data_IF_442746416086
#
_entry.id   IF_442746416086
#
_cell.length_a   1.000
_cell.length_b   1.000
_cell.length_c   1.000
_cell.angle_alpha   90.00
_cell.angle_beta   90.00
_cell.angle_gamma   90.00
#
_symmetry.space_group_name_H-M   'P 1'
#
loop_
_entity.id
_entity.type
_entity.pdbx_description
1 polymer ?
#
# COMPACT_ATOMS: atom_id res chain seq x y z
N UNK A 1 -0.58 27.18 73.21
CA UNK A 1 -0.90 25.84 72.26
C UNK A 1 -1.52 26.29 71.44
N UNK A 2 -0.59 26.59 70.19
CA UNK A 2 -1.08 27.64 68.57
C UNK A 2 -1.14 26.18 68.25
N UNK A 3 -2.54 26.20 67.19
CA UNK A 3 -2.63 25.28 65.87
C UNK A 3 -2.29 26.63 64.56
N UNK A 4 -1.28 26.12 64.15
CA UNK A 4 -0.98 26.19 62.37
C UNK A 4 -1.89 25.67 61.73
N UNK A 5 -2.89 26.50 61.13
CA UNK A 5 -3.65 25.90 59.93
C UNK A 5 -2.89 26.02 58.63
N UNK A 6 -1.96 24.93 57.98
CA UNK A 6 -1.81 24.59 56.93
C UNK A 6 -2.71 24.82 55.92
N UNK A 7 -2.87 26.04 54.82
CA UNK A 7 -3.06 26.13 53.71
C UNK A 7 -2.73 25.66 52.30
N UNK A 8 -3.61 24.17 51.54
CA UNK A 8 -2.51 23.86 51.02
C UNK A 8 -3.37 24.39 49.59
N UNK A 9 -3.30 25.01 48.98
CA UNK A 9 -3.12 25.99 47.63
C UNK A 9 -3.13 24.86 46.09
N UNK A 10 -4.40 24.02 45.92
CA UNK A 10 -4.45 23.25 44.83
C UNK A 10 -4.20 24.17 43.44
N UNK A 11 -2.87 24.05 42.87
CA UNK A 11 -2.96 24.74 41.46
C UNK A 11 -3.81 23.61 40.39
N UNK A 12 -4.68 23.98 40.29
CA UNK A 12 -5.54 23.21 38.88
C UNK A 12 -4.52 23.82 37.78
N UNK A 13 -3.65 22.62 36.75
CA UNK A 13 -2.91 22.68 35.85
C UNK A 13 -4.29 22.58 34.62
N UNK A 14 -4.39 23.39 34.10
CA UNK A 14 -5.81 23.72 32.85
C UNK A 14 -4.38 22.94 31.72
N UNK A 15 -4.78 21.93 31.67
CA UNK A 15 -4.30 21.14 30.12
C UNK A 15 -5.05 21.70 29.50
N UNK A 16 -4.69 22.35 28.43
CA UNK A 16 -5.29 23.14 27.09
C UNK A 16 -4.92 21.84 25.83
N UNK A 17 -6.22 20.80 25.87
CA UNK A 17 -5.95 20.04 24.88
C UNK A 17 -6.46 20.93 23.44
N UNK A 18 -5.63 21.74 22.63
CA UNK A 18 -6.14 22.21 21.58
C UNK A 18 -6.73 21.35 20.96
N UNK A 19 -7.80 21.48 20.09
CA UNK A 19 -8.55 20.60 19.26
C UNK A 19 -7.60 19.91 18.26
N UNK A 20 -7.80 19.01 17.47
CA UNK A 20 -7.65 18.70 16.18
C UNK A 20 -7.18 19.45 15.57
N UNK A 21 -6.43 19.85 14.75
CA UNK A 21 -6.87 20.75 13.25
C UNK A 21 -7.75 19.71 12.14
N UNK A 22 -8.52 20.81 12.32
CA UNK A 22 -9.94 20.10 11.09
C UNK A 22 -9.06 20.27 9.74
N UNK A 23 -8.71 19.08 9.11
CA UNK A 23 -8.06 19.31 7.66
C UNK A 23 -9.29 19.74 6.86
N UNK A 24 -8.59 20.47 5.65
CA UNK A 24 -9.26 21.38 5.02
C UNK A 24 -9.97 20.27 4.76
N UNK A 25 -11.26 20.57 4.00
CA UNK A 25 -11.96 19.49 2.89
C UNK A 25 -11.37 18.96 2.05
N UNK A 26 -11.61 17.60 1.69
CA UNK A 26 -11.33 17.05 0.32
C UNK A 26 -11.72 17.93 -0.59
N UNK A 27 -11.27 17.93 -1.87
CA UNK A 27 -11.47 18.90 -3.00
C UNK A 27 -12.00 17.45 -3.65
N UNK A 28 -12.61 18.15 -4.82
CA UNK A 28 -13.12 16.94 -5.86
C UNK A 28 -11.94 16.57 -6.65
N UNK A 29 -12.26 15.28 -6.79
CA UNK A 29 -11.43 13.99 -7.52
C UNK A 29 -11.49 14.63 -9.29
N UNK A 30 -11.78 14.98 -9.72
CA UNK A 30 -12.61 16.02 -11.03
C UNK A 30 -11.60 17.05 -11.49
N UNK A 31 -10.90 17.58 -10.12
CA UNK A 31 -10.22 18.58 -10.33
C UNK A 31 -8.90 17.76 -10.60
N UNK A 32 -8.25 17.06 -10.41
CA UNK A 32 -7.35 16.26 -11.62
C UNK A 32 -7.79 15.58 -12.87
N UNK A 33 -7.35 16.69 -13.90
CA UNK A 33 -7.50 16.11 -15.32
C UNK A 33 -6.47 14.67 -15.77
N UNK A 34 -7.16 13.64 -15.90
CA UNK A 34 -5.90 12.63 -16.29
C UNK A 34 -5.48 12.93 -17.99
N UNK A 35 -4.08 12.68 -17.65
CA UNK A 35 -3.14 12.99 -18.72
C UNK A 35 -3.50 12.07 -20.33
N UNK A 36 -4.26 10.42 -19.44
CA UNK A 36 -4.84 9.48 -20.53
C UNK A 36 -5.60 8.51 -18.91
N UNK A 37 -6.75 8.28 -20.15
CA UNK A 37 -7.52 7.22 -19.00
C UNK A 37 -7.40 5.45 -20.21
N UNK A 38 -7.12 4.81 -19.94
CA UNK A 38 -6.88 3.10 -20.16
C UNK A 38 -7.73 2.29 -19.89
N UNK A 39 -8.21 1.85 -20.54
CA UNK A 39 -9.49 0.80 -20.77
C UNK A 39 -8.69 -0.52 -20.36
N UNK A 40 -8.62 -1.75 -19.65
CA UNK A 40 -7.98 -2.89 -19.87
C UNK A 40 -9.06 -4.06 -19.86
N UNK A 41 -10.15 -3.97 -18.98
CA UNK A 41 -11.34 -5.37 -18.98
C UNK A 41 -12.07 -5.17 -18.60
N UNK A 42 -13.00 -5.80 -17.78
CA UNK A 42 -14.15 -5.51 -16.97
C UNK A 42 -13.92 -4.75 -15.66
N UNK A 43 -12.67 -5.33 -15.14
CA UNK A 43 -12.24 -4.53 -13.30
C UNK A 43 -10.48 -4.13 -13.66
N UNK A 44 -9.68 -3.50 -13.15
CA UNK A 44 -8.63 -3.03 -13.30
C UNK A 44 -8.52 -2.62 -11.93
N UNK A 45 -7.40 -3.44 -11.58
CA UNK A 45 -6.30 -3.58 -10.24
C UNK A 45 -5.25 -3.83 -10.00
N UNK A 46 -4.86 -3.65 -8.67
CA UNK A 46 -3.11 -3.82 -8.39
C UNK A 46 -2.14 -3.22 -9.68
N UNK A 47 -1.69 -2.30 -8.84
CA UNK A 47 -0.22 -1.45 -10.33
C UNK A 47 1.39 -2.01 -9.70
N UNK A 48 1.65 -2.20 -10.97
CA UNK A 48 3.02 -2.26 -10.29
C UNK A 48 3.60 -1.17 -11.51
N UNK A 49 4.78 -0.76 -10.98
CA UNK A 49 5.46 0.21 -12.10
C UNK A 49 7.04 -0.23 -11.82
N UNK A 50 7.57 -0.48 -13.03
CA UNK A 50 8.98 -0.53 -13.37
C UNK A 50 9.38 0.51 -14.02
N UNK A 51 11.06 0.66 -14.76
CA UNK A 51 11.45 1.58 -14.98
C UNK A 51 11.01 2.58 -16.65
N UNK A 52 11.02 1.14 -17.12
CA UNK A 52 10.11 1.12 -18.24
C UNK A 52 8.44 0.88 -18.50
N UNK A 53 8.14 0.76 -17.92
CA UNK A 53 6.28 0.49 -18.10
C UNK A 53 5.94 0.65 -16.98
N UNK A 54 4.53 0.33 -17.09
CA UNK A 54 3.40 0.33 -15.90
C UNK A 54 2.63 -1.17 -15.77
N UNK A 55 2.54 -1.58 -14.58
CA UNK A 55 1.54 -3.28 -15.16
C UNK A 55 0.51 -2.98 -14.30
N UNK A 56 -0.62 -3.44 -15.28
CA UNK A 56 -1.44 -3.50 -14.22
C UNK A 56 -2.89 -4.62 -14.58
N UNK A 57 -3.07 -4.97 -13.56
CA UNK A 57 -3.48 -6.29 -13.31
C UNK A 57 -5.37 -6.17 -13.79
N UNK A 58 -6.39 -7.35 -14.42
CA UNK A 58 -7.46 -6.69 -14.74
C UNK A 58 -8.18 -8.47 -14.71
N UNK A 59 -9.66 -8.13 -14.72
CA UNK A 59 -10.62 -9.04 -15.43
C UNK A 59 -11.07 -9.24 -16.39
N UNK A 60 -11.60 -10.27 -16.94
CA UNK A 60 -12.41 -10.22 -18.07
C UNK A 60 -11.83 -8.96 -19.50
N UNK A 61 -10.49 -9.78 -19.94
CA UNK A 61 -9.82 -10.92 -19.38
C UNK A 61 -8.88 -10.71 -17.87
N UNK A 62 -8.85 -12.02 -17.74
CA UNK A 62 -7.50 -12.66 -16.62
C UNK A 62 -6.50 -11.76 -17.18
N UNK A 63 -6.00 -11.19 -16.94
CA UNK A 63 -4.67 -10.69 -17.49
C UNK A 63 -3.73 -10.00 -16.55
N UNK A 64 -2.64 -9.27 -17.05
CA UNK A 64 -1.78 -8.52 -16.57
C UNK A 64 -1.09 -7.50 -18.08
N UNK A 65 -1.59 -6.10 -18.04
CA UNK A 65 -1.36 -5.83 -19.17
C UNK A 65 0.03 -4.81 -18.71
N UNK A 66 0.74 -4.61 -19.88
CA UNK A 66 2.14 -3.61 -19.64
C UNK A 66 1.38 -2.51 -20.51
N UNK A 67 1.95 -1.60 -19.93
CA UNK A 67 1.42 0.11 -20.51
C UNK A 67 2.84 1.01 -20.80
N UNK A 68 2.95 1.52 -22.04
CA UNK A 68 3.93 1.99 -22.52
C UNK A 68 4.02 3.58 -21.33
N UNK A 69 4.40 4.65 -20.29
CA UNK A 69 4.14 5.54 -19.88
C UNK A 69 4.52 6.87 -20.84
N UNK A 70 5.33 6.47 -21.94
CA UNK A 70 5.30 7.56 -22.52
C UNK A 70 4.32 8.02 -23.82
N UNK A 71 4.05 7.06 -24.14
CA UNK A 71 2.74 6.89 -25.34
C UNK A 71 1.32 6.64 -24.42
N UNK A 72 1.34 6.60 -23.23
CA UNK A 72 0.00 6.06 -22.90
C UNK A 72 -1.08 5.30 -23.77
N UNK A 73 -0.37 3.86 -24.37
CA UNK A 73 -0.65 3.16 -24.89
C UNK A 73 -0.38 1.32 -23.91
N UNK A 74 -1.45 0.57 -24.36
CA UNK A 74 -0.69 -0.66 -24.08
C UNK A 74 -0.16 -1.50 -24.80
N UNK A 75 0.92 -1.89 -24.52
CA UNK A 75 1.87 -2.69 -25.32
C UNK A 75 1.80 -3.74 -25.45
N UNK A 76 1.61 -4.66 -24.34
CA UNK A 76 1.37 -6.03 -24.14
C UNK A 76 0.08 -6.37 -23.21
N UNK A 77 -0.03 -7.62 -23.42
CA UNK A 77 -1.11 -8.24 -22.28
C UNK A 77 -0.96 -9.79 -22.28
N UNK A 78 -0.50 -10.23 -21.09
CA UNK A 78 -0.19 -11.53 -21.20
C UNK A 78 -1.62 -12.09 -20.14
N UNK A 79 -2.21 -12.74 -20.86
CA UNK A 79 -3.04 -13.41 -20.07
C UNK A 79 -2.85 -14.58 -19.06
N UNK A 80 -3.83 -14.64 -17.90
CA UNK A 80 -3.57 -15.39 -16.83
C UNK A 80 -4.77 -16.92 -16.84
N UNK A 81 -4.44 -17.59 -15.84
CA UNK A 81 -5.11 -18.64 -16.04
C UNK A 81 -6.63 -18.43 -15.24
N UNK A 82 -6.35 -17.21 -14.14
CA UNK A 82 -7.32 -16.80 -13.12
C UNK A 82 -6.84 -15.81 -13.07
N UNK A 83 -8.03 -15.19 -12.00
CA UNK A 83 -7.76 -13.83 -11.43
C UNK A 83 -6.71 -13.52 -10.63
N UNK A 84 -5.76 -12.22 -11.30
CA UNK A 84 -4.80 -11.51 -10.34
C UNK A 84 -5.24 -10.78 -8.70
N UNK A 85 -5.48 -11.55 -7.89
CA UNK A 85 -6.38 -11.53 -6.66
C UNK A 85 -5.81 -10.69 -5.37
N UNK A 86 -4.15 -10.15 -5.96
CA UNK A 86 -3.54 -10.09 -4.41
C UNK A 86 -2.30 -8.66 -4.92
N UNK A 87 -1.91 -8.11 -4.70
CA UNK A 87 -0.93 -7.16 -5.24
C UNK A 87 0.28 -7.67 -5.87
N UNK A 88 0.91 -6.91 -6.42
CA UNK A 88 1.88 -7.20 -7.95
C UNK A 88 3.57 -7.01 -6.88
N UNK A 89 4.38 -8.17 -7.59
CA UNK A 89 5.72 -7.97 -7.03
C UNK A 89 6.57 -7.68 -8.10
N UNK A 90 7.60 -6.30 -8.12
CA UNK A 90 8.90 -7.01 -8.98
C UNK A 90 9.59 -7.50 -8.58
N UNK A 91 10.59 -7.99 -9.10
CA UNK A 91 11.79 -8.64 -8.71
C UNK A 91 12.40 -10.16 -9.41
N UNK A 92 13.69 -9.99 -9.39
CA UNK A 92 14.35 -11.21 -10.57
C UNK A 92 13.84 -11.31 -11.79
N UNK A 93 13.78 -9.89 -12.47
CA UNK A 93 13.58 -9.74 -13.77
C UNK A 93 12.02 -10.16 -14.34
N UNK A 94 11.08 -10.29 -13.17
CA UNK A 94 9.88 -10.63 -13.03
C UNK A 94 8.91 -9.89 -12.63
N UNK A 95 7.68 -9.81 -13.22
CA UNK A 95 6.20 -9.63 -12.84
C UNK A 95 5.71 -10.87 -11.58
N UNK A 96 5.70 -10.78 -10.53
CA UNK A 96 4.85 -12.16 -9.81
C UNK A 96 3.57 -11.71 -9.36
N UNK A 97 2.63 -12.15 -9.57
CA UNK A 97 1.73 -12.07 -9.61
C UNK A 97 0.50 -13.32 -8.72
N UNK A 98 -0.08 -13.08 -7.94
CA UNK A 98 -0.72 -13.90 -6.99
C UNK A 98 -2.31 -14.37 -7.77
N UNK A 99 -2.28 -15.65 -7.86
CA UNK A 99 -3.46 -16.06 -8.24
C UNK A 99 -5.26 -16.58 -7.01
N UNK A 100 -6.13 -16.13 -7.59
CA UNK A 100 -6.97 -16.76 -6.88
C UNK A 100 -8.08 -18.06 -7.55
N UNK A 101 -6.53 -19.24 -8.38
CA UNK A 101 -7.44 -20.15 -9.12
C UNK A 101 -7.62 -21.16 -7.46
N UNK A 102 -8.25 -22.31 -7.89
CA UNK A 102 -8.41 -23.50 -7.18
C UNK A 102 -7.70 -24.74 -7.39
N UNK A 103 -6.87 -25.35 -6.24
CA UNK A 103 -6.18 -24.18 -6.00
C UNK A 103 -5.40 -22.58 -6.09
N UNK A 104 -5.07 -21.81 -5.04
CA UNK A 104 -4.50 -20.78 -5.34
C UNK A 104 -2.76 -20.93 -5.65
N UNK A 105 -2.84 -20.06 -6.70
CA UNK A 105 -1.08 -20.28 -7.61
C UNK A 105 -0.54 -18.81 -7.54
N UNK A 106 0.73 -19.21 -7.80
CA UNK A 106 1.76 -17.73 -8.13
C UNK A 106 2.26 -17.95 -9.60
N UNK A 107 1.52 -17.03 -10.15
CA UNK A 107 2.43 -16.37 -11.91
C UNK A 107 3.21 -16.32 -11.99
N UNK A 108 4.54 -16.31 -12.59
CA UNK A 108 5.69 -15.48 -12.71
C UNK A 108 5.70 -15.21 -14.16
N UNK A 109 5.78 -14.08 -14.80
CA UNK A 109 5.74 -13.05 -15.92
C UNK A 109 7.11 -12.22 -16.17
N UNK A 110 7.40 -12.70 -17.63
CA UNK A 110 8.74 -12.32 -17.83
C UNK A 110 8.52 -11.10 -18.13
N UNK A 111 9.13 -9.67 -17.57
CA UNK A 111 9.05 -8.47 -17.94
C UNK A 111 9.80 -8.00 -19.38
N UNK A 112 10.68 -9.07 -19.65
CA UNK A 112 11.40 -8.20 -21.09
C UNK A 112 10.28 -9.24 -22.14
N UNK A 113 10.33 -10.09 -21.82
CA UNK A 113 9.52 -11.29 -22.88
C UNK A 113 7.81 -10.72 -23.32
N UNK A 114 7.76 -9.86 -21.98
CA UNK A 114 5.75 -9.90 -21.49
C UNK A 114 5.37 -11.47 -21.74
N UNK A 115 5.55 -12.34 -20.97
CA UNK A 115 4.95 -13.88 -21.58
C UNK A 115 5.43 -14.36 -20.01
N UNK A 116 3.89 -15.34 -19.77
CA UNK A 116 3.78 -15.84 -18.85
C UNK A 116 4.44 -17.45 -18.32
N UNK A 117 5.92 -17.53 -17.72
CA UNK A 117 6.78 -18.41 -17.57
C UNK A 117 6.71 -19.79 -16.88
N UNK A 118 5.91 -19.29 -16.01
CA UNK A 118 6.00 -20.58 -15.23
C UNK A 118 4.37 -20.11 -14.16
N UNK A 119 3.62 -20.85 -13.49
CA UNK A 119 3.02 -21.19 -12.67
C UNK A 119 2.92 -21.98 -11.08
N UNK A 120 3.36 -21.18 -10.38
CA UNK A 120 3.40 -22.19 -8.96
C UNK A 120 2.18 -22.68 -8.40
N UNK A 121 2.64 -23.93 -7.77
CA UNK A 121 2.17 -24.61 -6.51
C UNK A 121 1.68 -23.56 -5.29
N UNK A 122 2.02 -22.69 -5.32
CA UNK A 122 1.96 -21.47 -3.91
C UNK A 122 0.80 -20.48 -4.35
N UNK A 123 0.28 -20.03 -3.54
CA UNK A 123 -0.85 -19.17 -3.70
C UNK A 123 -1.26 -18.30 -2.35
N UNK A 124 -1.70 -17.14 -2.83
CA UNK A 124 -1.68 -15.87 -1.38
C UNK A 124 -3.43 -17.06 -0.92
N UNK A 125 -3.32 -16.83 0.52
CA UNK A 125 -3.87 -17.17 1.88
C UNK A 125 -5.21 -17.24 1.11
N UNK A 126 -5.62 -15.77 1.44
CA UNK A 126 -6.96 -15.04 0.67
C UNK A 126 -6.95 -14.20 -0.73
N UNK A 127 -7.69 -13.43 -1.19
CA UNK A 127 -7.46 -12.02 -2.01
C UNK A 127 -7.28 -10.83 -1.07
N UNK A 128 -7.03 -10.05 -1.72
CA UNK A 128 -6.79 -8.58 -1.22
C UNK A 128 -5.78 -8.97 -0.15
N UNK A 129 -5.21 -9.97 -0.63
CA UNK A 129 -3.60 -9.55 -0.24
C UNK A 129 -2.33 -9.16 -0.63
N UNK A 130 -1.17 -9.24 -0.46
CA UNK A 130 0.06 -8.83 -0.74
C UNK A 130 1.41 -9.45 -0.80
N UNK A 131 2.03 -9.11 -1.84
CA UNK A 131 2.88 -9.95 -2.49
C UNK A 131 4.25 -8.99 -2.14
N UNK A 132 5.75 -9.46 -1.96
CA UNK A 132 6.90 -8.32 -1.27
C UNK A 132 8.12 -9.41 -2.20
N UNK A 133 8.70 -8.86 -3.27
CA UNK A 133 10.11 -9.19 -3.47
C UNK A 133 11.42 -8.74 -2.45
N UNK A 134 11.84 -9.62 -2.08
CA UNK A 134 13.29 -9.34 -1.36
C UNK A 134 14.25 -10.39 -0.93
N UNK A 135 15.43 -9.81 -0.68
CA UNK A 135 16.55 -11.01 -0.15
C UNK A 135 16.45 -12.06 -1.25
N UNK A 136 16.55 -12.24 -2.49
CA UNK A 136 16.70 -12.73 -3.32
C UNK A 136 15.24 -14.23 -3.31
N UNK A 137 14.15 -13.60 -2.68
CA UNK A 137 13.06 -14.26 -2.53
C UNK A 137 11.56 -14.01 -2.66
N UNK A 138 10.71 -14.53 -2.79
CA UNK A 138 9.07 -13.66 -3.12
C UNK A 138 8.37 -14.19 -1.58
N UNK A 139 7.74 -13.00 -1.14
CA UNK A 139 7.65 -13.42 0.37
C UNK A 139 5.57 -13.15 0.12
N UNK A 140 5.10 -14.10 1.02
CA UNK A 140 3.08 -13.93 0.72
C UNK A 140 2.77 -15.11 1.60
N UNK A 141 2.08 -14.25 2.22
CA UNK A 141 0.78 -15.35 3.05
C UNK A 141 0.15 -16.26 2.44
N UNK A 142 0.42 -17.53 2.70
CA UNK A 142 -0.03 -18.54 1.71
C UNK A 142 -1.44 -19.60 2.81
N UNK A 143 -1.53 -19.26 3.73
CA UNK A 143 -2.75 -20.18 4.42
C UNK A 143 -3.03 -19.28 5.40
N UNK A 144 -4.56 -19.43 6.01
CA UNK A 144 -5.50 -19.35 7.24
C UNK A 144 -4.70 -18.75 8.88
N UNK A 145 -3.72 -19.37 8.23
CA UNK A 145 -2.73 -19.51 9.76
C UNK A 145 -1.70 -18.92 9.70
N UNK A 146 -1.35 -17.41 8.71
CA UNK A 146 -0.82 -16.94 8.47
C UNK A 146 0.93 -17.71 8.27
N UNK A 147 0.88 -18.27 7.75
CA UNK A 147 2.36 -18.95 7.38
C UNK A 147 3.01 -18.10 6.33
N UNK A 148 3.46 -17.00 6.43
CA UNK A 148 4.67 -16.32 5.92
C UNK A 148 5.74 -17.15 5.10
N UNK A 149 5.51 -17.40 3.63
CA UNK A 149 6.50 -18.47 2.90
C UNK A 149 7.16 -17.31 2.39
N UNK A 150 8.70 -17.67 2.32
CA UNK A 150 9.70 -17.11 1.28
C UNK A 150 9.85 -18.19 0.41
N UNK A 151 9.59 -17.89 -1.21
CA UNK A 151 9.78 -18.57 -2.26
C UNK A 151 10.88 -18.46 -3.19
N UNK A 152 11.43 -19.60 -3.48
CA UNK A 152 12.63 -20.05 -4.90
C UNK A 152 12.03 -18.63 -5.65
N UNK A 153 12.51 -18.02 -6.13
CA UNK A 153 11.93 -17.48 -7.89
C UNK A 153 12.39 -18.37 -8.68
N UNK A 154 13.55 -18.93 -8.75
CA UNK A 154 13.52 -20.04 -10.08
C UNK A 154 12.89 -21.23 -10.29
N UNK A 155 12.11 -21.38 -9.03
CA UNK A 155 11.23 -22.82 -9.22
C UNK A 155 9.70 -23.06 -8.42
N UNK A 156 9.62 -21.95 -7.61
CA UNK A 156 8.49 -21.68 -7.09
C UNK A 156 8.69 -22.90 -5.34
N UNK A 157 9.60 -23.23 -5.07
CA UNK A 157 9.75 -24.20 -3.92
C UNK A 157 10.06 -22.69 -2.68
N UNK A 158 9.55 -23.56 -1.56
CA UNK A 158 9.26 -22.86 -0.56
C UNK A 158 10.76 -23.15 0.62
N UNK A 159 11.60 -22.34 0.32
CA UNK A 159 12.45 -21.86 1.15
C UNK A 159 12.41 -21.87 2.56
N UNK A 160 11.70 -21.61 2.79
CA UNK A 160 11.17 -21.29 4.77
C UNK A 160 10.06 -20.84 4.77
N UNK A 161 9.21 -21.27 6.38
CA UNK A 161 7.70 -21.07 6.62
C UNK A 161 7.66 -19.92 7.79
N UNK A 162 7.69 -18.73 8.08
CA UNK A 162 7.46 -18.43 9.11
C UNK A 162 5.83 -18.10 9.62
N UNK A 163 5.38 -18.67 10.81
CA UNK A 163 4.26 -18.91 11.38
C UNK A 163 3.96 -17.48 11.76
N UNK A 164 3.12 -16.26 11.36
CA UNK A 164 2.91 -14.97 12.00
C UNK A 164 1.70 -15.17 12.81
N UNK A 165 1.15 -14.31 13.82
CA UNK A 165 0.16 -14.22 14.29
C UNK A 165 -1.23 -14.36 13.54
N UNK A 166 -2.38 -15.02 13.80
CA UNK A 166 -3.11 -15.19 12.77
C UNK A 166 -3.99 -13.92 12.51
N UNK A 167 -4.43 -13.63 11.21
CA UNK A 167 -4.56 -12.53 10.68
C UNK A 167 -3.65 -11.48 10.27
N UNK A 168 -2.38 -11.67 10.46
CA UNK A 168 -1.59 -11.27 9.62
C UNK A 168 -1.62 -11.14 7.90
N UNK A 169 -1.33 -10.39 7.34
CA UNK A 169 -2.03 -10.19 5.83
C UNK A 169 -0.93 -9.39 4.44
N UNK A 170 -0.53 -8.39 4.50
CA UNK A 170 0.05 -7.85 3.45
C UNK A 170 1.64 -7.63 4.02
N UNK A 171 2.95 -8.42 2.87
CA UNK A 171 4.38 -7.95 3.56
C UNK A 171 4.43 -6.79 2.78
N UNK A 172 5.31 -6.31 2.75
CA UNK A 172 6.66 -5.19 2.21
C UNK A 172 7.78 -5.41 2.60
N UNK A 173 9.01 -5.03 1.59
CA UNK A 173 10.17 -5.97 2.21
C UNK A 173 11.20 -4.40 2.44
N UNK A 174 11.70 -3.83 3.17
CA UNK A 174 12.67 -3.01 3.59
C UNK A 174 13.70 -3.00 3.99
N UNK A 175 15.27 -2.99 3.66
CA UNK A 175 16.73 -3.17 4.12
C UNK A 175 16.59 -5.23 3.81
N UNK A 176 16.90 -5.66 4.71
CA UNK A 176 17.03 -6.69 5.22
C UNK A 176 15.34 -7.48 5.93
N UNK A 177 14.13 -7.01 6.19
CA UNK A 177 13.21 -7.28 6.99
C UNK A 177 12.12 -6.94 6.05
N UNK A 178 11.17 -8.06 6.37
CA UNK A 178 9.97 -8.23 5.74
C UNK A 178 9.03 -7.69 6.89
N UNK A 179 8.29 -6.68 6.93
CA UNK A 179 7.27 -6.41 7.08
C UNK A 179 5.36 -6.57 6.94
N UNK A 180 4.93 -7.15 8.00
CA UNK A 180 3.96 -7.58 7.59
C UNK A 180 2.58 -7.10 8.52
N UNK A 181 1.73 -6.80 7.66
CA UNK A 181 0.50 -6.20 8.58
C UNK A 181 -0.14 -7.19 9.21
N UNK A 182 -0.90 -6.45 10.56
CA UNK A 182 -1.57 -7.73 11.08
C UNK A 182 -2.76 -6.92 11.70
N UNK A 183 -3.94 -7.51 10.59
CA UNK A 183 -5.07 -6.24 10.92
C UNK A 183 -5.59 -6.89 12.19
N UNK A 184 -5.87 -8.01 12.47
CA UNK A 184 -6.52 -8.31 14.05
C UNK A 184 -6.01 -7.64 14.95
N UNK A 185 -5.03 -7.23 15.10
CA UNK A 185 -4.04 -6.97 15.95
C UNK A 185 -3.45 -5.52 16.27
N UNK A 186 -3.69 -4.98 15.63
CA UNK A 186 -3.85 -3.39 15.14
C UNK A 186 -2.15 -3.13 15.32
N UNK A 187 -1.50 -4.12 14.69
CA UNK A 187 0.34 -3.89 14.49
C UNK A 187 1.06 -4.15 13.11
N UNK A 188 2.00 -4.08 12.87
CA UNK A 188 2.89 -4.38 12.19
C UNK A 188 4.15 -5.10 12.29
N UNK A 189 3.99 -6.34 11.77
CA UNK A 189 5.28 -7.11 12.27
C UNK A 189 6.71 -7.50 11.58
N UNK A 190 7.87 -6.89 12.08
CA UNK A 190 9.04 -6.75 11.46
C UNK A 190 9.69 -8.27 11.39
N UNK A 191 9.78 -9.19 10.10
CA UNK A 191 10.85 -10.20 10.34
C UNK A 191 11.76 -10.34 9.72
N UNK A 192 13.27 -10.85 10.41
CA UNK A 192 14.76 -10.41 9.60
C UNK A 192 14.42 -11.81 8.41
N UNK A 193 15.14 -11.08 7.67
CA UNK A 193 14.73 -11.89 6.30
C UNK A 193 15.76 -13.18 6.11
N UNK A 194 17.10 -12.73 6.65
CA UNK A 194 17.93 -13.98 6.56
C UNK A 194 17.73 -14.88 7.80
N UNK A 195 17.49 -14.73 8.79
CA UNK A 195 16.82 -15.93 10.18
C UNK A 195 15.65 -16.09 10.01
N UNK A 196 14.72 -15.35 9.59
CA UNK A 196 13.00 -15.75 9.81
C UNK A 196 12.37 -15.20 10.71
N UNK A 197 13.49 -14.90 11.98
CA UNK A 197 13.12 -14.55 13.60
C UNK A 197 11.80 -13.08 13.04
N UNK A 198 11.07 -13.31 14.02
CA UNK A 198 10.33 -12.10 14.23
C UNK A 198 10.95 -10.68 15.19
N UNK A 199 11.49 -10.07 15.04
CA UNK A 199 12.65 -9.07 15.95
C UNK A 199 11.58 -8.05 16.29
N UNK A 200 10.38 -7.37 15.32
CA UNK A 200 9.50 -6.47 16.42
C UNK A 200 7.96 -6.96 15.87
N UNK A 201 7.10 -6.49 16.89
CA UNK A 201 5.69 -5.86 16.30
C UNK A 201 5.24 -4.44 16.96
N UNK A 202 4.88 -3.82 16.64
CA UNK A 202 4.94 -2.20 16.34
C UNK A 202 3.16 -2.10 16.61
N UNK A 203 2.68 -1.36 17.35
CA UNK A 203 1.46 -1.34 17.40
C UNK A 203 0.79 -0.04 16.65
N UNK A 204 0.09 -0.09 15.53
CA UNK A 204 -0.10 0.96 14.19
C UNK A 204 -2.05 1.20 14.90
N UNK A 205 -2.68 2.03 13.79
CA UNK A 205 -4.35 2.17 13.88
C UNK A 205 -4.95 0.84 13.68
N UNK A 206 -6.27 0.89 13.70
CA UNK A 206 -6.98 -0.50 13.60
C UNK A 206 -6.84 -0.82 12.24
N UNK A 207 -7.21 -2.30 11.97
CA UNK A 207 -7.07 -2.95 10.82
C UNK A 207 -6.30 -1.82 10.00
N UNK A 208 -4.66 -2.23 10.04
CA UNK A 208 -3.71 -2.02 9.64
C UNK A 208 -3.94 -3.00 8.40
N UNK A 209 -3.91 -2.55 6.85
CA UNK A 209 -4.29 -3.51 5.63
C UNK A 209 -3.37 -3.24 4.94
N UNK A 210 -2.83 -2.54 4.01
CA UNK A 210 -1.83 -2.16 2.80
C UNK A 210 -1.02 -1.30 3.55
N UNK A 211 0.27 -1.64 3.14
CA UNK A 211 1.48 -1.09 3.50
C UNK A 211 2.51 -0.75 2.56
N UNK A 212 3.43 0.24 2.69
CA UNK A 212 4.91 0.79 1.79
C UNK A 212 5.88 1.29 2.48
N UNK A 213 6.74 0.68 2.07
CA UNK A 213 8.20 1.31 2.53
C UNK A 213 8.96 2.61 2.25
N UNK A 214 9.29 3.42 2.68
CA UNK A 214 9.98 4.51 1.81
C UNK A 214 10.55 5.64 3.47
N UNK A 215 11.54 6.86 3.25
CA UNK A 215 12.19 7.58 4.16
C UNK A 215 12.13 7.21 5.59
N UNK A 216 12.97 5.68 5.45
CA UNK A 216 13.68 5.12 6.45
C UNK A 216 12.31 4.48 7.61
N UNK A 217 11.31 4.41 6.66
CA UNK A 217 9.79 4.12 7.75
C UNK A 217 9.33 3.07 6.92
N UNK A 218 8.20 2.34 7.52
CA UNK A 218 7.52 1.96 6.91
C UNK A 218 6.01 2.37 7.48
N UNK A 219 5.03 2.29 6.29
CA UNK A 219 3.79 3.26 6.24
C UNK A 219 2.56 2.36 6.09
N UNK A 220 1.19 2.32 7.10
CA UNK A 220 0.21 1.14 7.22
C UNK A 220 -0.68 2.28 6.75
N UNK A 221 -1.64 1.95 6.12
CA UNK A 221 -2.46 2.07 5.62
C UNK A 221 -3.70 1.34 6.70
N UNK A 222 -4.46 2.18 7.48
CA UNK A 222 -5.24 1.81 8.35
C UNK A 222 -6.85 1.81 8.08
N UNK A 223 -7.40 0.61 7.96
CA UNK A 223 -8.45 1.24 7.65
C UNK A 223 -9.55 1.27 8.38
N UNK A 224 -9.73 0.63 9.44
CA UNK A 224 -10.73 0.67 10.82
C UNK A 224 -10.63 1.82 11.38
N UNK A 225 -9.74 2.70 11.21
CA UNK A 225 -9.85 4.13 11.91
C UNK A 225 -9.41 4.92 11.01
N UNK A 226 -9.47 4.89 9.24
CA UNK A 226 -9.34 5.88 8.57
C UNK A 226 -7.65 6.98 8.83
N UNK A 227 -6.99 5.70 9.18
CA UNK A 227 -5.22 6.62 9.75
C UNK A 227 -4.60 5.87 9.38
N UNK A 228 -3.25 6.56 9.26
CA UNK A 228 -2.06 6.04 8.55
C UNK A 228 -1.11 5.98 9.91
N UNK A 229 -0.55 5.22 9.98
CA UNK A 229 0.96 4.94 10.75
C UNK A 229 2.49 4.39 10.03
N UNK A 230 3.18 5.40 10.50
CA UNK A 230 4.31 5.72 10.18
C UNK A 230 5.38 5.15 11.05
N UNK A 231 5.86 4.08 10.90
CA UNK A 231 6.78 3.08 11.96
C UNK A 231 8.43 3.59 11.29
N UNK A 232 8.90 3.89 12.14
CA UNK A 232 10.28 4.10 11.58
C UNK A 232 11.63 2.99 11.87
N UNK A 233 12.17 2.65 10.18
CA UNK A 233 12.42 1.39 10.44
C UNK A 233 13.55 1.04 11.47
N UNK A 234 14.48 1.61 11.73
CA UNK A 234 15.35 1.53 12.78
C UNK A 234 14.91 1.11 14.01
N UNK A 235 14.27 2.62 14.88
CA UNK A 235 13.77 2.37 16.30
C UNK A 235 12.45 1.64 16.70
N UNK A 236 12.09 1.32 15.33
CA UNK A 236 10.53 0.86 16.10
C UNK A 236 9.41 1.46 16.31
N UNK A 237 9.72 3.09 16.51
CA UNK A 237 8.52 3.78 17.04
C UNK A 237 7.40 4.68 16.09
N UNK A 238 6.33 4.75 16.48
CA UNK A 238 5.20 4.92 15.92
C UNK A 238 4.60 6.09 16.03
N UNK A 239 4.33 6.48 14.79
CA UNK A 239 3.40 7.59 14.74
C UNK A 239 2.20 7.41 14.05
N UNK A 240 0.87 8.04 14.41
CA UNK A 240 -0.69 7.92 13.54
C UNK A 240 -0.71 9.19 12.88
N UNK A 241 -1.25 9.32 12.03
CA UNK A 241 -2.10 10.50 11.22
C UNK A 241 -3.46 10.35 10.99
N UNK A 242 -4.04 11.03 11.36
CA UNK A 242 -5.80 11.00 10.61
C UNK A 242 -5.82 11.18 9.35
N UNK A 243 -6.58 10.54 8.78
CA UNK A 243 -6.92 10.39 7.18
C UNK A 243 -8.36 10.50 7.56
N UNK A 244 -9.50 10.82 8.27
CA UNK A 244 -10.09 11.31 8.62
C UNK A 244 -11.67 10.43 8.59
N UNK A 245 -11.43 9.36 7.46
CA UNK A 245 -12.45 8.35 7.32
C UNK A 245 -12.46 7.13 7.31
N UNK A 246 -12.72 6.28 8.02
CA UNK A 246 -12.74 4.82 8.15
C UNK A 246 -13.21 4.30 6.51
N UNK A 247 -12.57 3.00 6.33
CA UNK A 247 -13.10 2.10 4.86
C UNK A 247 -12.78 0.86 4.85
N UNK A 248 -13.20 0.36 3.50
CA UNK A 248 -12.55 -0.99 3.27
C UNK A 248 -12.24 -1.04 1.43
N UNK A 249 -10.64 -1.84 1.05
CA UNK A 249 -10.28 -1.44 -0.02
C UNK A 249 -9.21 0.13 0.25
N UNK A 250 -8.70 0.20 -0.97
CA UNK A 250 -7.24 1.44 -1.11
C UNK A 250 -6.29 0.58 -1.71
N UNK A 251 -5.32 1.34 -1.07
CA UNK A 251 -3.86 0.92 -1.09
C UNK A 251 -2.87 2.27 -1.00
N UNK A 252 -1.78 1.85 -0.88
CA UNK A 252 -0.75 2.63 -0.64
C UNK A 252 0.60 2.70 -0.93
N UNK A 253 1.39 3.79 -1.41
CA UNK A 253 2.37 3.82 -2.27
C UNK A 253 3.17 5.43 -1.77
N UNK A 254 4.96 5.09 -2.14
CA UNK A 254 5.50 6.00 -1.92
C UNK A 254 6.24 6.05 -2.56
N UNK A 255 6.65 7.90 -2.76
CA UNK A 255 7.61 8.44 -4.20
C UNK A 255 7.93 9.38 -3.35
N UNK A 256 9.15 9.71 -3.92
CA UNK A 256 9.57 11.12 -3.84
C UNK A 256 9.75 11.99 -2.62
N UNK A 257 9.75 11.30 -1.52
CA UNK A 257 9.14 12.02 -0.36
C UNK A 257 8.37 11.76 0.66
N UNK A 258 6.83 11.45 -0.61
CA UNK A 258 5.51 11.40 -0.41
C UNK A 258 5.31 10.08 -0.15
N UNK A 259 3.83 9.79 0.84
CA UNK A 259 2.61 8.50 0.78
C UNK A 259 1.53 9.07 0.04
N UNK A 260 1.37 8.41 -0.75
CA UNK A 260 -0.30 8.63 -1.76
C UNK A 260 -1.07 7.18 -0.99
N UNK A 261 -1.93 7.37 -0.61
CA UNK A 261 -3.06 6.54 -0.40
C UNK A 261 -4.16 6.73 -0.98
N UNK A 262 -5.48 5.58 -1.34
CA UNK A 262 -6.60 5.29 -2.41
C UNK A 262 -7.30 5.05 -0.60
N UNK A 263 -8.34 5.60 -0.43
CA UNK A 263 -9.70 5.28 -0.19
C UNK A 263 -11.25 5.31 -0.62
N UNK A 264 -12.36 4.17 -0.74
CA UNK A 264 -13.20 4.49 -0.97
C UNK A 264 -14.03 5.89 -0.79
N UNK A 265 -14.69 6.68 -1.78
CA UNK A 265 -14.93 8.15 -1.58
C UNK A 265 -14.07 9.00 -1.10
N UNK A 266 -12.47 8.64 -0.63
CA UNK A 266 -11.41 9.62 -1.08
C UNK A 266 -10.24 8.85 -1.19
N UNK A 267 -10.43 8.89 -3.26
CA UNK A 267 -9.88 7.95 -4.42
C UNK A 267 -7.97 8.17 -4.13
N UNK A 268 -7.80 9.70 -3.23
CA UNK A 268 -6.55 10.15 -3.37
C UNK A 268 -6.17 11.14 -2.29
N UNK A 269 -5.47 10.81 -0.90
CA UNK A 269 -4.73 11.65 -0.61
C UNK A 269 -2.92 11.90 -0.51
N UNK A 270 -2.20 12.96 -0.23
CA UNK A 270 -1.21 13.36 -0.45
C UNK A 270 -0.61 13.63 1.07
N UNK A 271 0.34 12.60 2.05
CA UNK A 271 1.18 13.10 2.75
C UNK A 271 2.66 13.28 2.63
N UNK A 272 3.10 14.11 3.40
CA UNK A 272 4.73 14.41 3.41
C UNK A 272 5.41 13.45 4.49
N UNK A 273 6.14 13.01 3.76
CA UNK A 273 6.87 12.11 4.59
C UNK A 273 7.68 12.26 5.86
N UNK A 274 8.40 13.59 5.12
CA UNK A 274 9.39 14.46 6.42
C UNK A 274 8.75 14.97 7.66
N UNK A 275 7.02 15.57 7.28
CA UNK A 275 6.46 16.51 8.72
C UNK A 275 5.27 15.46 9.36
N UNK A 276 5.16 14.18 8.77
CA UNK A 276 3.87 13.65 9.18
C UNK A 276 2.67 14.19 8.96
N UNK A 277 2.86 15.13 7.74
CA UNK A 277 1.55 16.04 7.87
C UNK A 277 0.51 15.86 6.13
N UNK A 278 -0.81 15.44 6.62
CA UNK A 278 -1.48 15.29 5.66
C UNK A 278 -1.87 16.76 4.76
N UNK A 279 -0.85 16.74 3.34
CA UNK A 279 -1.46 17.94 2.61
C UNK A 279 -2.31 18.17 2.18
N UNK A 280 -3.33 16.84 1.33
CA UNK A 280 -4.10 16.98 0.21
C UNK A 280 -5.10 15.90 0.68
N UNK A 281 -6.56 15.94 0.46
CA UNK A 281 -7.11 14.77 -0.06
C UNK A 281 -8.38 15.15 -1.34
N UNK A 282 -8.19 14.25 -1.80
CA UNK A 282 -9.42 14.52 -3.62
C UNK A 282 -10.64 13.56 -3.21
N UNK A 283 -11.80 13.75 -3.01
CA UNK A 283 -12.99 13.15 -2.51
C UNK A 283 -13.39 12.67 -4.01
N UNK A 284 -14.48 12.11 -4.44
CA UNK A 284 -15.32 11.28 -5.66
C UNK A 284 -15.73 9.96 -6.01
N UNK A 285 -15.82 9.59 -7.03
CA UNK A 285 -15.59 8.00 -7.49
C UNK A 285 -14.28 7.79 -8.04
N UNK A 286 -14.32 6.49 -8.04
CA UNK A 286 -12.97 6.06 -8.39
C UNK A 286 -12.04 5.49 -7.53
N UNK A 287 -10.81 5.57 -7.80
CA UNK A 287 -9.22 5.05 -6.99
C UNK A 287 -9.36 3.96 -5.98
N UNK A 288 -9.05 2.94 -6.53
CA UNK A 288 -8.85 1.48 -5.69
C UNK A 288 -7.15 1.39 -5.36
N UNK A 289 -6.44 0.51 -6.48
CA UNK A 289 -4.90 0.50 -6.58
C UNK A 289 -4.65 2.19 -7.02
N UNK A 290 -2.74 1.98 -6.26
CA UNK A 290 -2.50 3.19 -6.86
C UNK A 290 -0.71 2.56 -7.23
N UNK A 291 -0.26 3.39 -8.21
CA UNK A 291 1.53 3.13 -8.63
C UNK A 291 1.93 4.73 -8.93
N UNK A 292 2.74 4.81 -8.23
CA UNK A 292 3.50 6.21 -9.13
C UNK A 292 5.11 6.32 -9.52
N UNK A 293 4.87 6.75 -10.25
CA UNK A 293 5.77 6.67 -11.71
C UNK A 293 6.19 7.11 -12.67
N UNK A 294 7.40 7.48 -13.13
CA UNK A 294 7.19 7.98 -14.95
C UNK A 294 6.54 9.88 -14.78
N UNK A 295 6.40 10.32 -13.17
CA UNK A 295 6.03 11.56 -13.00
C UNK A 295 4.55 11.85 -13.22
N UNK A 296 4.05 10.37 -12.69
CA UNK A 296 2.23 9.98 -12.47
C UNK A 296 1.99 9.46 -11.95
N UNK A 297 1.19 9.60 -10.98
CA UNK A 297 0.17 9.00 -10.70
C UNK A 297 -1.18 7.87 -11.37
N UNK A 298 -0.36 6.78 -11.34
CA UNK A 298 -1.84 6.27 -11.98
C UNK A 298 -2.68 5.07 -10.89
N UNK A 299 -3.76 5.76 -11.25
CA UNK A 299 -4.73 5.38 -10.47
C UNK A 299 -6.04 4.24 -11.24
N UNK A 300 -6.23 3.37 -9.92
CA UNK A 300 -7.15 2.12 -10.88
C UNK A 300 -8.52 2.22 -10.95
N UNK A 301 -9.67 2.51 -11.85
CA UNK A 301 -11.43 2.53 -11.18
C UNK A 301 -11.52 0.92 -11.32
N UNK A 302 -11.85 0.11 -10.20
CA UNK A 302 -12.05 -1.19 -9.98
C UNK A 302 -12.99 -1.36 -11.08
N UNK A 303 -14.25 -0.76 -11.35
CA UNK A 303 -15.74 -0.94 -11.63
C UNK A 303 -15.60 -0.53 -12.94
N UNK A 304 -14.38 0.36 -13.16
CA UNK A 304 -14.68 1.23 -14.55
C UNK A 304 -13.99 0.12 -15.46
N UNK A 305 -13.09 -0.37 -15.09
CA UNK A 305 -11.84 -1.24 -15.64
C UNK A 305 -10.14 -0.37 -16.28
N UNK A 306 -10.33 0.64 -15.40
CA UNK A 306 -9.56 1.58 -16.30
C UNK A 306 -8.42 1.76 -15.15
N UNK A 307 -7.19 2.12 -15.99
CA UNK A 307 -6.57 3.23 -15.13
C UNK A 307 -6.41 4.24 -15.63
N UNK A 308 -6.40 5.31 -15.07
CA UNK A 308 -5.79 6.99 -15.24
C UNK A 308 -4.59 7.15 -15.01
N UNK A 309 -4.37 8.13 -15.90
CA UNK A 309 -2.62 8.52 -15.33
C UNK A 309 -2.60 10.07 -15.32
N UNK A 310 -2.81 10.55 -13.80
CA UNK A 310 -2.48 12.04 -13.74
C UNK A 310 -0.90 12.47 -13.26
N UNK A 311 -0.51 13.36 -13.41
CA UNK A 311 0.43 14.36 -13.14
C UNK A 311 0.94 14.38 -12.16
N UNK A 312 1.60 14.38 -10.99
CA UNK A 312 2.04 14.47 -10.12
C UNK A 312 2.33 15.96 -9.78
N UNK A 313 3.00 16.81 -10.53
CA UNK A 313 2.91 17.81 -10.38
C UNK A 313 1.89 18.85 -10.65
N UNK A 314 0.39 18.23 -11.14
CA UNK A 314 -0.78 18.44 -11.38
C UNK A 314 -1.56 18.78 -9.57
N UNK A 315 -1.20 17.61 -9.42
CA UNK A 315 -1.49 16.93 -7.58
C UNK A 315 -0.92 18.09 -6.80
N UNK A 316 0.41 18.23 -6.99
CA UNK A 316 1.01 19.27 -6.26
C UNK A 316 0.42 20.73 -6.24
N UNK A 317 0.39 21.15 -7.99
CA UNK A 317 -0.14 22.55 -7.96
C UNK A 317 -1.45 22.53 -7.45
N UNK A 318 -2.30 21.68 -7.26
CA UNK A 318 -3.94 21.72 -6.52
C UNK A 318 -3.68 21.94 -5.06
N UNK A 319 -2.59 20.90 -4.49
CA UNK A 319 -2.41 21.32 -2.84
C UNK A 319 -1.69 22.95 -2.76
N UNK A 320 -0.90 23.21 -3.48
CA UNK A 320 -0.23 24.70 -3.06
C UNK A 320 -0.99 25.77 -2.86
N UNK A 321 -2.06 25.29 -3.79
CA UNK A 321 -2.93 27.21 -4.16
C UNK A 321 -4.03 27.14 -2.89
N UNK A 322 -4.18 26.74 -1.91
CA UNK A 322 -4.66 27.12 -1.05
C UNK A 322 -3.44 27.83 0.66
N UNK A 323 -2.46 28.12 0.24
CA UNK A 323 -2.20 28.17 1.14
C UNK A 323 -1.43 29.98 1.15
N UNK A 324 -2.68 30.31 -0.01
CA UNK A 324 -2.59 31.90 -0.31
C UNK A 324 -3.88 32.58 0.33
N UNK A 325 -4.76 31.99 0.84
CA UNK A 325 -6.10 32.59 1.65
C UNK A 325 -5.55 33.15 3.45
N UNK A 326 -5.12 34.56 3.94
CA UNK A 326 -4.98 34.92 4.91
C UNK A 326 -6.01 34.42 6.22
#
# INVERSE_FOLDING_TARGET
MHRLKSKFSHLALLLCIAPPAIGAAPRSITELAPLATISLGKTADWVAITADAVWVASTGPFAVHRIDPKTNTRIASVDLPGEACAGLAIGSDSLWVPLCTTPTSLAKVNLTTNRLEAIFAVGPAAAEGGIAFGAGGVWLIINESADLARINPANGAILRTIRLPPGSYNPTFSGNTVWVTHAKGADVTAVDAATGRIIAMTATGLNPRFLTAGAGAIWTLNQGDGTLTRVDARTKRARTISLGTPGHGGDIAFSEGRVWTTMPEVPLSLIDSRTDRLLCQWAGPGGDSLGIGHEAIWLTDYHAGTVERIAVADALAHCSRRGHFH
#
